data_IF_458258058098
#
_entry.id   IF_458258058098
#
_cell.length_a   1.000
_cell.length_b   1.000
_cell.length_c   1.000
_cell.angle_alpha   90.00
_cell.angle_beta   90.00
_cell.angle_gamma   90.00
#
_symmetry.space_group_name_H-M   'P 1'
#
loop_
_entity.id
_entity.type
_entity.pdbx_description
1 polymer ?
#
# COMPACT_ATOMS: atom_id res chain seq x y z
N UNK A 1 -15.11 13.47 -4.24
CA UNK A 1 -15.70 13.13 -2.66
C UNK A 1 -14.07 13.13 -1.68
N UNK A 2 -14.19 14.03 -0.36
CA UNK A 2 -13.26 13.59 0.37
C UNK A 2 -13.91 12.19 1.35
N UNK A 3 -12.85 11.62 1.26
CA UNK A 3 -12.60 10.15 2.27
C UNK A 3 -12.47 10.90 4.00
N UNK A 4 -12.82 10.40 4.89
CA UNK A 4 -12.46 10.32 6.28
C UNK A 4 -13.35 9.30 6.95
N UNK A 5 -12.06 9.09 7.83
CA UNK A 5 -12.21 7.95 8.89
C UNK A 5 -13.41 7.64 9.78
N UNK A 6 -14.20 7.04 10.01
CA UNK A 6 -15.54 7.31 10.94
C UNK A 6 -15.02 6.53 11.95
N UNK A 7 -15.38 6.68 13.30
CA UNK A 7 -14.87 6.38 14.74
C UNK A 7 -15.20 5.05 14.75
N UNK A 8 -16.13 4.26 13.95
CA UNK A 8 -16.17 2.91 13.54
C UNK A 8 -15.06 2.08 13.50
N UNK A 9 -14.39 3.04 12.16
CA UNK A 9 -13.12 2.58 11.27
C UNK A 9 -11.97 2.73 12.23
N UNK A 10 -12.10 3.52 13.07
CA UNK A 10 -10.74 3.27 13.97
C UNK A 10 -11.11 2.44 15.59
N UNK A 11 -12.26 2.21 15.46
CA UNK A 11 -12.50 1.35 16.66
C UNK A 11 -12.55 -0.64 16.28
N UNK A 12 -12.88 -0.37 14.96
CA UNK A 12 -12.42 -1.91 14.17
C UNK A 12 -11.00 -2.34 14.13
N UNK A 13 -10.35 -0.90 13.47
CA UNK A 13 -8.82 -1.23 13.52
C UNK A 13 -7.84 -1.48 14.86
N UNK A 14 -8.42 -1.08 15.87
CA UNK A 14 -7.70 -0.83 17.44
C UNK A 14 -8.65 -2.57 17.67
N UNK A 15 -9.33 -2.91 17.87
CA UNK A 15 -9.51 -4.17 17.76
C UNK A 15 -8.91 -5.43 17.26
N UNK A 16 -8.73 -5.57 16.15
CA UNK A 16 -8.80 -6.35 15.18
C UNK A 16 -6.90 -6.16 14.79
N UNK A 17 -6.51 -4.87 14.80
CA UNK A 17 -4.89 -4.83 14.27
C UNK A 17 -4.91 -4.15 12.46
N UNK A 18 -6.06 -4.89 11.94
CA UNK A 18 -6.29 -4.55 10.44
C UNK A 18 -7.60 -4.11 10.08
N UNK A 19 -7.89 -3.13 9.15
CA UNK A 19 -9.37 -3.21 8.07
C UNK A 19 -8.37 -2.85 7.01
N UNK A 20 -10.45 -3.10 5.76
CA UNK A 20 -10.48 -3.40 4.71
C UNK A 20 -10.98 -2.30 4.08
N UNK A 21 -10.70 -1.75 3.16
CA UNK A 21 -11.26 -0.28 2.00
C UNK A 21 -11.67 -0.79 1.00
N UNK A 22 -13.28 -1.09 0.32
CA UNK A 22 -12.97 -1.74 -0.78
C UNK A 22 -12.87 -0.38 -2.13
N UNK A 23 -12.81 0.56 -1.46
CA UNK A 23 -12.22 1.78 -2.80
C UNK A 23 -11.92 3.03 -2.16
N UNK A 24 -10.58 2.31 -1.31
CA UNK A 24 -9.80 3.28 -1.13
C UNK A 24 -9.06 4.09 -2.26
N UNK A 25 -8.95 3.64 -2.93
CA UNK A 25 -8.40 4.57 -4.52
C UNK A 25 -9.58 4.29 -6.02
N UNK A 26 -9.65 5.38 -6.49
CA UNK A 26 -10.11 4.74 -7.75
C UNK A 26 -9.46 3.69 -8.48
N UNK A 27 -9.77 2.60 -9.11
CA UNK A 27 -9.88 1.86 -10.25
C UNK A 27 -8.83 2.35 -11.16
N UNK A 28 -9.30 3.58 -11.57
CA UNK A 28 -8.27 4.46 -13.13
C UNK A 28 -6.83 4.61 -12.64
N UNK A 29 -7.25 4.96 -11.07
CA UNK A 29 -5.63 5.74 -10.48
C UNK A 29 -4.55 4.51 -10.59
N UNK A 30 -5.24 3.17 -9.75
CA UNK A 30 -4.78 2.05 -9.61
C UNK A 30 -4.03 1.07 -11.67
N UNK A 31 -4.41 1.02 -11.76
CA UNK A 31 -4.76 0.77 -12.97
C UNK A 31 -3.55 1.64 -14.22
N UNK A 32 -3.72 2.86 -13.99
CA UNK A 32 -2.77 3.78 -14.56
C UNK A 32 -1.18 3.58 -13.76
N UNK A 33 -1.17 3.58 -12.95
CA UNK A 33 -0.07 3.20 -11.97
C UNK A 33 0.55 1.64 -12.27
N UNK A 34 -0.42 0.80 -12.18
CA UNK A 34 0.15 -0.63 -12.68
C UNK A 34 0.48 -0.32 -14.48
N UNK A 35 0.31 0.38 -15.14
CA UNK A 35 1.11 -0.09 -16.09
C UNK A 35 2.65 1.12 -16.16
N UNK A 36 2.53 2.29 -15.31
CA UNK A 36 4.01 2.62 -15.21
C UNK A 36 4.59 1.64 -14.53
N UNK A 37 4.24 1.00 -13.41
CA UNK A 37 5.45 0.01 -13.23
C UNK A 37 5.70 -1.02 -14.06
N UNK A 38 4.41 -1.48 -14.93
CA UNK A 38 5.08 -2.75 -16.41
C UNK A 38 6.05 -1.55 -17.10
N UNK A 39 5.86 -0.57 -17.34
CA UNK A 39 6.57 -0.27 -18.04
C UNK A 39 8.13 0.31 -17.88
N UNK A 40 8.14 0.45 -16.60
CA UNK A 40 9.52 0.48 -15.54
C UNK A 40 9.82 -0.57 -15.57
N UNK A 41 9.76 -1.38 -15.39
CA UNK A 41 10.22 -3.13 -15.31
C UNK A 41 10.91 -3.69 -16.79
N UNK A 42 9.92 -3.27 -17.74
CA UNK A 42 10.92 -3.52 -19.38
C UNK A 42 11.90 -2.25 -19.38
N UNK A 43 11.91 -1.74 -18.95
CA UNK A 43 13.06 -0.35 -19.16
C UNK A 43 14.12 -0.70 -18.50
N UNK A 44 14.14 -0.91 -17.38
CA UNK A 44 15.20 -1.29 -16.27
C UNK A 44 15.71 -2.71 -15.70
N UNK A 45 14.97 -3.72 -16.27
CA UNK A 45 15.42 -4.87 -15.65
C UNK A 45 15.36 -5.89 -16.62
N UNK A 46 16.19 -6.89 -16.97
CA UNK A 46 17.05 -8.02 -17.77
C UNK A 46 15.96 -8.73 -16.82
N UNK A 47 15.40 -9.06 -15.55
CA UNK A 47 14.55 -10.18 -15.35
C UNK A 47 13.69 -9.43 -14.21
N UNK A 48 12.60 -9.41 -14.97
CA UNK A 48 11.15 -8.80 -14.28
C UNK A 48 11.17 -9.82 -12.95
N UNK A 49 11.61 -11.19 -12.35
CA UNK A 49 11.17 -11.64 -11.62
C UNK A 49 11.81 -11.39 -9.86
N UNK A 50 13.24 -10.50 -10.64
CA UNK A 50 13.88 -10.40 -9.28
C UNK A 50 13.47 -9.10 -8.19
N UNK A 51 13.38 -9.48 -7.37
CA UNK A 51 12.60 -8.94 -6.27
C UNK A 51 12.89 -7.25 -6.44
N UNK A 52 14.85 -7.18 -6.14
CA UNK A 52 14.79 -5.94 -6.27
C UNK A 52 14.50 -4.80 -6.76
N UNK A 53 14.34 -5.22 -8.46
CA UNK A 53 13.32 -4.03 -8.71
C UNK A 53 11.77 -3.76 -8.55
N UNK A 54 11.80 -4.29 -7.53
CA UNK A 54 9.80 -3.98 -6.78
C UNK A 54 9.94 -3.87 -5.54
N UNK A 55 11.32 -3.15 -4.81
CA UNK A 55 11.23 -2.36 -3.38
C UNK A 55 12.42 -1.62 -4.13
N UNK A 56 11.20 -0.82 -3.21
CA UNK A 56 11.42 1.14 -3.42
C UNK A 56 10.70 1.68 -3.83
N UNK A 57 10.18 0.90 -5.14
CA UNK A 57 9.26 1.48 -6.48
C UNK A 57 9.22 3.26 -6.53
N UNK A 58 8.87 3.90 -5.27
CA UNK A 58 8.62 5.25 -4.98
C UNK A 58 9.85 5.91 -5.52
N UNK A 59 10.77 5.99 -5.22
CA UNK A 59 12.06 6.38 -6.06
C UNK A 59 12.34 6.62 -6.87
N UNK A 60 11.75 5.65 -7.92
CA UNK A 60 11.86 5.85 -9.52
C UNK A 60 10.56 5.96 -9.71
N UNK A 61 9.38 6.11 -9.46
CA UNK A 61 8.09 6.23 -9.70
C UNK A 61 7.65 7.25 -9.15
N UNK A 62 7.36 8.65 -9.35
CA UNK A 62 6.86 9.68 -8.56
C UNK A 62 5.26 9.47 -8.57
N UNK A 63 5.08 8.71 -9.14
CA UNK A 63 3.11 8.65 -8.90
C UNK A 63 2.86 7.75 -8.02
N UNK A 64 3.81 6.82 -7.33
CA UNK A 64 3.33 6.81 -5.67
C UNK A 64 3.69 6.78 -4.92
N UNK A 65 4.51 8.22 -5.11
CA UNK A 65 4.31 9.27 -3.42
C UNK A 65 3.23 10.33 -3.93
N UNK A 66 3.22 10.45 -5.13
CA UNK A 66 1.82 11.48 -5.60
C UNK A 66 0.58 10.81 -5.46
N UNK A 67 -0.01 9.58 -5.05
CA UNK A 67 -1.46 8.61 -4.96
C UNK A 67 -1.17 9.13 -3.65
N UNK A 68 -0.37 8.54 -2.60
CA UNK A 68 0.05 8.46 -1.48
C UNK A 68 -0.11 9.71 -0.76
N UNK A 69 0.07 10.80 -1.33
CA UNK A 69 -0.23 12.30 -0.77
C UNK A 69 -1.53 12.77 -0.88
N UNK A 70 -1.94 12.26 -2.43
CA UNK A 70 -3.12 13.04 -2.99
C UNK A 70 -4.23 12.20 -2.30
N UNK A 71 -4.25 10.76 -1.98
CA UNK A 71 -5.06 9.71 -1.42
C UNK A 71 -4.86 9.99 0.40
N UNK A 72 -3.72 10.97 0.77
CA UNK A 72 -3.68 11.06 2.08
C UNK A 72 -3.66 9.83 2.74
N UNK A 73 -3.29 8.45 2.15
CA UNK A 73 -2.74 7.69 2.91
C UNK A 73 -1.83 7.52 3.74
N UNK A 74 -0.57 8.63 4.10
CA UNK A 74 -0.30 8.67 5.34
C UNK A 74 -0.93 9.21 6.58
N UNK A 75 -1.93 9.93 6.15
CA UNK A 75 -2.60 10.57 7.23
C UNK A 75 -3.45 9.59 8.13
N UNK A 76 -4.64 8.70 6.99
CA UNK A 76 -4.79 7.97 7.30
C UNK A 76 -4.16 6.66 8.42
N UNK A 77 -3.35 5.99 8.04
CA UNK A 77 -2.31 5.57 8.78
C UNK A 77 -2.35 5.90 9.86
N UNK A 78 -1.58 7.32 10.32
CA UNK A 78 -1.26 8.20 11.30
C UNK A 78 -2.72 8.06 12.31
N UNK A 79 -3.69 8.08 11.57
CA UNK A 79 -4.88 8.45 12.34
C UNK A 79 -4.98 7.02 12.66
N UNK A 80 -4.93 5.73 12.28
CA UNK A 80 -5.39 4.32 12.48
C UNK A 80 -4.62 4.22 13.60
N UNK A 81 -3.58 4.59 13.69
CA UNK A 81 -2.01 4.39 14.65
C UNK A 81 -2.24 4.83 15.84
N UNK A 82 -3.30 6.62 16.08
CA UNK A 82 -2.81 6.93 17.26
C UNK A 82 -1.77 7.80 17.24
N UNK A 83 -0.73 7.87 15.84
CA UNK A 83 0.60 8.86 15.80
C UNK A 83 0.16 10.49 15.23
N UNK A 84 1.25 11.12 15.63
CA UNK A 84 1.10 12.99 15.37
C UNK A 84 1.13 12.18 13.51
N UNK A 85 2.10 11.93 13.17
CA UNK A 85 2.87 11.82 11.83
C UNK A 85 3.00 10.43 11.58
N UNK A 86 3.39 9.88 9.81
CA UNK A 86 3.84 8.89 9.55
C UNK A 86 4.47 9.73 8.19
N UNK A 87 5.51 8.83 7.19
CA UNK A 87 5.86 9.09 6.66
C UNK A 87 6.15 7.27 5.48
N UNK A 88 5.87 7.45 4.50
CA UNK A 88 6.00 6.20 3.32
C UNK A 88 7.86 6.01 3.70
N UNK A 89 8.27 4.58 4.08
CA UNK A 89 9.55 4.68 3.87
C UNK A 89 9.48 3.45 3.27
N UNK A 90 9.09 2.67 3.02
CA UNK A 90 9.54 1.17 1.99
C UNK A 90 8.15 1.27 0.90
N UNK A 91 8.09 0.51 -0.02
CA UNK A 91 7.11 0.06 -0.86
C UNK A 91 7.81 -1.12 -1.15
N UNK A 92 6.80 -2.11 -1.38
CA UNK A 92 6.87 -3.06 -2.16
C UNK A 92 6.22 -3.75 -3.73
N UNK A 93 6.67 -4.01 -4.84
CA UNK A 93 5.64 -4.49 -5.25
C UNK A 93 5.31 -5.96 -5.68
N UNK A 94 3.94 -6.39 -5.16
CA UNK A 94 3.73 -8.06 -4.94
C UNK A 94 3.20 -8.59 -6.12
N UNK A 95 3.24 -9.42 -6.65
CA UNK A 95 2.50 -10.66 -7.28
C UNK A 95 1.31 -11.50 -6.42
N UNK A 96 0.55 -12.18 -6.93
CA UNK A 96 -0.29 -13.36 -6.48
C UNK A 96 0.82 -14.47 -6.18
N UNK A 97 0.38 -15.04 -5.13
CA UNK A 97 1.06 -16.40 -4.46
C UNK A 97 2.22 -15.90 -3.92
N UNK A 98 2.93 -14.53 -4.10
CA UNK A 98 4.27 -14.54 -3.26
C UNK A 98 3.85 -13.88 -1.61
N UNK A 99 4.59 -14.18 -1.07
CA UNK A 99 4.59 -14.36 0.57
C UNK A 99 5.17 -12.48 0.41
N UNK A 100 4.08 -11.98 1.33
CA UNK A 100 4.47 -10.13 1.57
C UNK A 100 5.29 -10.58 2.35
N UNK A 101 6.54 -9.42 2.44
CA UNK A 101 8.12 -9.21 3.31
C UNK A 101 7.25 -8.86 4.50
N UNK A 102 7.77 -9.52 5.69
CA UNK A 102 7.47 -9.17 7.06
C UNK A 102 7.81 -7.74 7.43
N UNK A 103 7.77 -6.99 8.05
CA UNK A 103 7.34 -5.34 8.34
C UNK A 103 7.36 -5.20 10.22
N UNK A 104 8.42 -4.33 10.43
CA UNK A 104 8.27 -4.19 12.03
C UNK A 104 8.11 -2.78 12.11
N UNK A 105 7.59 -1.79 11.21
CA UNK A 105 7.45 -0.77 11.47
C UNK A 105 5.44 -0.18 11.69
N UNK A 106 5.36 1.04 11.53
CA UNK A 106 4.26 1.27 12.41
C UNK A 106 2.85 0.75 12.17
N UNK A 107 3.00 0.86 10.78
CA UNK A 107 1.47 0.58 10.00
C UNK A 107 1.88 0.13 8.62
N UNK A 108 1.19 -0.96 8.08
CA UNK A 108 1.35 -1.19 6.76
C UNK A 108 -0.11 -1.50 5.63
N UNK A 109 0.15 -0.52 4.69
CA UNK A 109 -1.34 -0.95 3.55
C UNK A 109 -1.05 -1.88 1.85
N UNK A 110 -1.39 -2.30 1.85
CA UNK A 110 -1.67 -3.47 0.99
C UNK A 110 -2.41 -2.78 -0.04
N UNK A 111 -2.30 -2.19 -1.53
CA UNK A 111 -2.99 -1.85 -2.12
C UNK A 111 -2.74 -2.42 -3.82
N UNK A 112 -4.65 -2.76 -3.81
CA UNK A 112 -4.70 -4.14 -5.02
C UNK A 112 -4.65 -3.11 -6.24
N UNK A 113 -3.81 -3.57 -6.89
CA UNK A 113 -3.91 -2.69 -8.59
C UNK A 113 -4.07 -2.84 -9.88
N UNK A 114 -4.76 -4.17 -9.48
CA UNK A 114 -5.29 -4.97 -10.65
C UNK A 114 -6.06 -6.12 -9.94
N UNK A 115 -6.96 -6.62 -11.15
CA UNK A 115 -8.16 -8.11 -9.96
C UNK A 115 -9.59 -7.42 -10.17
N UNK A 116 -10.31 -8.24 -9.67
CA UNK A 116 -11.70 -7.51 -8.98
C UNK A 116 -11.78 -6.63 -8.21
N UNK A 117 -10.98 -6.91 -7.08
CA UNK A 117 -10.39 -6.04 -5.83
C UNK A 117 -9.64 -4.62 -6.16
N UNK A 118 -9.37 -4.44 -8.11
CA UNK A 118 -8.41 -3.08 -7.78
C UNK A 118 -9.14 -1.96 -7.41
N UNK A 119 -8.25 -1.23 -6.44
CA UNK A 119 -8.64 -0.19 -5.90
C UNK A 119 -8.76 -0.50 -4.20
N UNK A 120 -9.23 -1.42 -3.97
CA UNK A 120 -9.06 -2.16 -2.52
C UNK A 120 -7.84 -2.01 -1.92
N UNK A 121 -7.92 -1.60 -0.49
CA UNK A 121 -6.75 -1.64 0.39
C UNK A 121 -7.06 -1.89 1.50
N UNK A 122 -6.11 -2.91 2.42
CA UNK A 122 -6.23 -3.52 3.56
C UNK A 122 -4.89 -2.42 4.50
N UNK A 123 -5.41 -1.88 5.56
CA UNK A 123 -4.37 -1.28 6.19
C UNK A 123 -4.27 -2.25 7.40
N UNK A 124 -2.88 -2.50 8.07
CA UNK A 124 -2.67 -3.54 9.33
C UNK A 124 -1.59 -3.49 9.66
N UNK A 125 -1.62 -3.95 11.13
CA UNK A 125 -0.03 -3.97 11.97
C UNK A 125 0.35 -5.73 11.75
N UNK A 126 2.07 -5.02 11.66
CA UNK A 126 2.23 -6.88 11.54
C UNK A 126 2.24 -7.09 10.68
N UNK A 127 2.17 -8.67 10.47
CA UNK A 127 1.64 -9.75 9.68
C UNK A 127 0.35 -9.21 8.73
N UNK A 128 0.46 -9.54 7.71
CA UNK A 128 -0.70 -9.86 6.79
C UNK A 128 -2.00 -10.35 7.07
N UNK A 129 -3.20 -10.07 7.23
CA UNK A 129 -4.04 -10.71 7.66
C UNK A 129 -4.68 -11.75 6.86
N UNK A 130 -4.37 -13.22 7.19
CA UNK A 130 -4.73 -14.93 6.61
C UNK A 130 -6.18 -14.27 5.66
N UNK A 131 -7.11 -13.55 6.40
CA UNK A 131 -8.36 -13.31 5.87
C UNK A 131 -8.75 -12.77 4.88
N UNK A 132 -7.31 -12.30 4.38
CA UNK A 132 -7.50 -10.93 3.27
C UNK A 132 -6.40 -11.78 2.17
N UNK A 133 -6.64 -12.82 2.45
CA UNK A 133 -4.93 -13.37 1.43
C UNK A 133 -5.59 -13.78 0.06
N UNK A 134 -6.62 -14.42 0.17
CA UNK A 134 -7.43 -14.77 -1.30
C UNK A 134 -7.79 -13.63 -2.01
N UNK A 135 -8.17 -12.40 -1.52
CA UNK A 135 -8.08 -10.94 -2.27
C UNK A 135 -7.29 -10.63 -3.55
N UNK A 136 -6.06 -11.29 -2.81
CA UNK A 136 -4.85 -10.98 -3.72
C UNK A 136 -4.63 -11.48 -5.19
N UNK A 137 -5.57 -11.15 -6.41
CA UNK A 137 -6.36 -11.99 -7.32
C UNK A 137 -4.90 -11.40 -8.14
N UNK A 138 -4.73 -9.98 -8.11
CA UNK A 138 -3.75 -9.34 -8.99
C UNK A 138 -2.56 -8.98 -8.30
N UNK A 139 -1.94 -7.91 -9.26
CA UNK A 139 -0.99 -7.12 -8.72
C UNK A 139 -1.07 -6.22 -7.49
N UNK A 140 -0.56 -5.90 -6.51
CA UNK A 140 -0.88 -5.32 -5.40
C UNK A 140 0.63 -4.24 -4.93
N UNK A 141 0.64 -3.44 -4.37
CA UNK A 141 1.30 -2.33 -3.88
C UNK A 141 1.64 -2.22 -2.82
N UNK A 142 2.44 -2.79 -1.62
CA UNK A 142 2.72 -2.96 0.03
C UNK A 142 3.53 -1.43 0.15
N UNK A 143 3.01 -0.58 0.91
CA UNK A 143 3.36 0.62 1.43
C UNK A 143 3.62 0.22 3.01
N UNK A 144 4.93 0.77 3.53
CA UNK A 144 5.39 0.91 4.98
C UNK A 144 5.41 2.09 5.29
N UNK A 145 4.88 2.60 6.46
CA UNK A 145 4.47 3.45 7.13
C UNK A 145 5.36 3.22 8.14
N UNK A 146 6.24 4.72 9.12
CA UNK A 146 6.90 4.72 9.95
C UNK A 146 6.43 5.81 10.11
N UNK A 147 6.06 6.28 12.18
CA UNK A 147 6.53 7.57 12.70
C UNK A 147 7.95 7.89 12.85
N UNK A 148 9.42 7.08 12.39
CA UNK A 148 10.08 7.22 12.81
C UNK A 148 11.27 7.64 11.67
N UNK A 149 10.72 7.33 10.56
CA UNK A 149 10.94 7.54 9.53
C UNK A 149 11.28 9.36 8.78
N UNK A 150 12.31 9.71 8.37
CA UNK A 150 12.54 10.85 8.01
C UNK A 150 10.84 10.74 6.90
N UNK A 151 10.43 11.73 6.20
CA UNK A 151 9.54 12.09 5.18
C UNK A 151 10.44 12.21 4.55
N UNK A 152 9.97 11.31 3.33
CA UNK A 152 10.55 11.66 1.88
C UNK A 152 9.67 12.72 0.88
N UNK A 153 10.96 13.70 0.84
CA UNK A 153 10.14 15.06 0.13
C UNK A 153 9.92 14.78 -1.22
#
# INVERSE_FOLDING_TARGET
MKSVLHLEHLRHFQRQGSIVFEALVPSKDCCALEVKLKNFLKTVAKDTQNPRWRKNVFRSIPEVSTLVRKRRLADFAAELIHRPKVSLVEDFWVFPGEQLPKSTEDCQLLLCLSGDVCGQGVFFIGTYPEQYSEQLQGSALLFIFSSSGNPVY
#
